data_IF_963824078774
#
_entry.id   IF_963824078774
#
_cell.length_a   1.000
_cell.length_b   1.000
_cell.length_c   1.000
_cell.angle_alpha   90.00
_cell.angle_beta   90.00
_cell.angle_gamma   90.00
#
_symmetry.space_group_name_H-M   'P 1'
#
loop_
_entity.id
_entity.type
_entity.pdbx_description
1 polymer ?
#
# COMPACT_ATOMS: atom_id res chain seq x y z
N UNK A 1 0.16 -13.98 13.20
CA UNK A 1 -0.38 -13.76 11.90
C UNK A 1 0.84 -13.94 10.59
N UNK A 2 0.36 -13.69 9.38
CA UNK A 2 1.44 -14.76 7.78
C UNK A 2 0.52 -12.96 7.78
N UNK A 3 2.19 -12.56 6.84
CA UNK A 3 2.38 -11.67 5.83
C UNK A 3 2.83 -12.06 4.77
N UNK A 4 2.01 -12.06 3.77
CA UNK A 4 2.75 -12.34 2.37
C UNK A 4 2.75 -11.26 1.34
N UNK A 5 4.20 -10.82 1.02
CA UNK A 5 3.71 -9.53 0.06
C UNK A 5 4.40 -10.30 -1.42
N UNK A 6 3.64 -10.42 -2.30
CA UNK A 6 3.55 -11.24 -3.64
C UNK A 6 4.48 -10.17 -4.72
N UNK A 7 5.06 -10.91 -5.77
CA UNK A 7 6.12 -10.62 -6.86
C UNK A 7 4.75 -10.39 -7.79
N UNK A 8 4.40 -8.98 -8.10
CA UNK A 8 3.65 -8.42 -8.65
C UNK A 8 4.12 -7.85 -9.86
N UNK A 9 5.45 -7.71 -10.39
CA UNK A 9 5.51 -6.75 -11.10
C UNK A 9 6.11 -5.69 -10.40
N UNK A 10 5.14 -4.42 -11.12
CA UNK A 10 4.86 -3.10 -10.86
C UNK A 10 3.28 -3.06 -9.83
N UNK A 11 4.06 -2.33 -8.91
CA UNK A 11 2.66 -1.90 -8.00
C UNK A 11 2.99 -2.88 -7.31
N UNK A 12 1.80 -2.94 -6.10
CA UNK A 12 1.93 -3.62 -4.45
C UNK A 12 0.93 -4.64 -4.46
N UNK A 13 0.88 -6.34 -3.96
CA UNK A 13 -0.28 -6.44 -3.45
C UNK A 13 0.64 -7.29 -2.07
N UNK A 14 -0.09 -7.30 -0.90
CA UNK A 14 0.71 -7.92 0.31
C UNK A 14 -0.85 -9.10 0.92
N UNK A 15 -0.88 -10.15 1.59
CA UNK A 15 -2.02 -10.63 1.81
C UNK A 15 -1.72 -10.50 3.36
N UNK A 16 -2.53 -10.39 4.06
CA UNK A 16 -2.15 -10.70 5.91
C UNK A 16 -3.79 -11.55 6.18
N UNK A 17 -2.85 -12.28 6.79
CA UNK A 17 -3.53 -13.45 7.85
C UNK A 17 -3.48 -13.21 9.36
N UNK A 18 -4.72 -13.28 9.84
CA UNK A 18 -4.35 -12.87 11.26
C UNK A 18 -4.71 -14.12 11.93
N UNK A 19 -4.30 -14.10 13.32
CA UNK A 19 -4.59 -15.46 14.08
C UNK A 19 -5.34 -16.03 14.59
N UNK A 20 -6.82 -14.94 14.24
CA UNK A 20 -8.49 -15.54 14.40
C UNK A 20 -9.17 -15.52 13.01
N UNK A 21 -8.12 -15.95 11.77
CA UNK A 21 -8.55 -16.32 10.59
C UNK A 21 -9.21 -15.26 10.03
N UNK A 22 -9.17 -14.26 10.51
CA UNK A 22 -9.20 -12.65 9.48
C UNK A 22 -8.33 -12.54 8.02
N UNK A 23 -8.71 -11.65 7.01
CA UNK A 23 -7.82 -11.43 6.20
C UNK A 23 -7.76 -10.37 5.46
N UNK A 24 -6.74 -9.62 5.29
CA UNK A 24 -6.60 -8.34 4.60
C UNK A 24 -6.15 -8.27 3.76
N UNK A 25 -6.22 -7.29 2.57
CA UNK A 25 -5.24 -7.35 1.37
C UNK A 25 -4.85 -5.62 1.07
N UNK A 26 -3.87 -5.64 1.20
CA UNK A 26 -3.15 -4.72 0.72
C UNK A 26 -2.97 -4.13 -0.62
N UNK A 27 -3.31 -3.59 -1.49
CA UNK A 27 -3.29 -3.39 -2.81
C UNK A 27 -4.04 -4.85 -3.44
N UNK A 28 -4.24 -4.67 -4.93
CA UNK A 28 -4.56 -5.81 -5.76
C UNK A 28 -3.73 -5.65 -7.23
N UNK A 29 -2.74 -5.53 -7.24
CA UNK A 29 -1.62 -5.66 -7.97
C UNK A 29 -1.81 -7.05 -8.52
N UNK A 30 -1.23 -7.04 -9.82
CA UNK A 30 -0.88 -8.89 -10.98
C UNK A 30 0.04 -8.65 -11.27
N UNK A 31 1.09 -9.87 -11.54
CA UNK A 31 1.62 -10.14 -11.92
C UNK A 31 1.65 -11.09 -13.90
N UNK A 32 1.92 -9.56 -14.91
CA UNK A 32 1.37 -9.91 -15.72
C UNK A 32 2.74 -10.92 -16.81
N UNK A 33 3.90 -11.25 -16.23
CA UNK A 33 4.64 -12.35 -16.93
C UNK A 33 4.38 -13.29 -16.34
N UNK A 34 3.97 -13.86 -15.33
CA UNK A 34 3.58 -15.03 -14.57
C UNK A 34 2.32 -15.60 -14.70
N UNK A 35 1.24 -14.50 -14.76
CA UNK A 35 -0.31 -14.14 -15.11
C UNK A 35 -0.83 -14.91 -13.42
N UNK A 36 0.47 -14.79 -12.00
CA UNK A 36 -0.19 -14.09 -10.86
C UNK A 36 -1.33 -13.23 -10.99
N UNK A 37 -2.55 -13.98 -9.75
CA UNK A 37 -3.43 -12.93 -9.76
C UNK A 37 -3.95 -13.17 -8.07
N UNK A 38 -4.55 -12.07 -7.58
CA UNK A 38 -5.03 -12.09 -6.03
C UNK A 38 -6.17 -12.34 -6.40
N UNK A 39 -6.94 -12.39 -7.48
CA UNK A 39 -9.10 -12.97 -7.56
C UNK A 39 -8.54 -14.57 -8.49
N UNK A 40 -7.43 -14.88 -7.79
CA UNK A 40 -7.14 -16.68 -8.25
C UNK A 40 -6.46 -17.22 -6.91
N UNK A 41 -5.88 -16.43 -6.51
CA UNK A 41 -4.76 -17.04 -5.56
C UNK A 41 -6.09 -17.01 -4.28
N UNK A 42 -6.54 -16.07 -3.99
CA UNK A 42 -7.49 -15.88 -2.62
C UNK A 42 -8.11 -17.12 -2.44
N UNK A 43 -9.04 -17.35 -3.74
CA UNK A 43 -10.61 -18.13 -3.31
C UNK A 43 -9.12 -20.14 -3.72
N UNK A 44 -7.92 -19.98 -3.82
CA UNK A 44 -7.23 -21.08 -3.94
C UNK A 44 -7.06 -21.77 -2.87
N UNK A 45 -6.89 -20.70 -2.16
CA UNK A 45 -6.67 -20.71 -0.45
C UNK A 45 -7.83 -20.49 0.49
N UNK A 46 -9.22 -21.14 -0.18
CA UNK A 46 -10.39 -20.66 0.46
C UNK A 46 -10.62 -19.54 1.12
N UNK A 47 -9.95 -18.36 0.49
CA UNK A 47 -9.99 -17.38 1.15
C UNK A 47 -11.42 -16.64 0.25
N UNK A 48 -12.22 -16.74 0.59
CA UNK A 48 -13.67 -16.08 0.44
C UNK A 48 -14.40 -14.52 0.23
N UNK A 49 -13.36 -13.74 1.55
CA UNK A 49 -13.80 -12.84 1.93
C UNK A 49 -12.83 -12.10 2.66
N UNK A 50 -13.25 -10.69 2.71
CA UNK A 50 -11.44 -9.74 3.21
C UNK A 50 -12.19 -8.78 4.00
N UNK A 51 -11.85 -8.96 5.11
CA UNK A 51 -12.07 -8.02 6.02
C UNK A 51 -11.97 -6.97 6.30
N UNK A 52 -10.71 -6.76 5.03
CA UNK A 52 -10.17 -5.06 4.74
C UNK A 52 -9.35 -5.39 3.79
N UNK A 53 -10.04 -4.78 2.20
CA UNK A 53 -9.28 -4.23 1.16
C UNK A 53 -8.52 -3.01 1.46
N UNK A 54 -7.98 -2.31 1.45
CA UNK A 54 -6.27 -1.06 1.59
C UNK A 54 -5.58 -1.25 0.30
N UNK A 55 -6.10 -0.28 -0.36
CA UNK A 55 -5.63 0.83 -1.51
C UNK A 55 -4.85 2.02 -1.19
N UNK A 56 -3.51 1.45 -1.61
CA UNK A 56 -2.45 2.57 -0.82
C UNK A 56 -2.10 3.31 -1.65
N UNK A 57 -2.30 3.30 -3.34
CA UNK A 57 -1.62 4.50 -4.08
C UNK A 57 -3.15 4.00 -5.43
N UNK A 58 -3.89 4.71 -6.01
CA UNK A 58 -4.51 5.36 -7.35
C UNK A 58 -4.33 4.83 -8.82
N UNK A 59 -2.66 4.29 -9.17
CA UNK A 59 -2.41 3.80 -9.98
C UNK A 59 -2.54 2.44 -10.07
N UNK A 60 -2.72 2.17 -11.54
CA UNK A 60 -3.34 0.67 -11.99
C UNK A 60 -2.53 -0.15 -11.60
N UNK A 61 -1.59 -0.48 -11.44
CA UNK A 61 -0.41 -1.36 -11.31
C UNK A 61 -0.69 -1.94 -9.51
N UNK A 62 -0.99 -0.43 -8.40
CA UNK A 62 -1.70 -1.32 -7.44
C UNK A 62 -2.87 -1.42 -7.11
N UNK A 63 -3.75 -1.51 -8.45
CA UNK A 63 -5.37 -2.01 -8.48
C UNK A 63 -5.87 -2.52 -9.60
N UNK A 64 -4.96 -3.19 -10.32
CA UNK A 64 -5.00 -3.71 -11.61
C UNK A 64 -5.92 -5.24 -11.84
N UNK A 65 -5.75 -5.99 -10.72
CA UNK A 65 -7.02 -7.31 -10.46
C UNK A 65 -8.08 -7.18 -9.82
N UNK A 66 -8.69 -5.28 -9.69
CA UNK A 66 -9.49 -5.53 -8.25
C UNK A 66 -10.88 -5.57 -8.36
N UNK A 67 -11.01 -5.47 -9.98
CA UNK A 67 -12.13 -5.68 -11.16
C UNK A 67 -12.53 -7.24 -11.19
N UNK A 68 -11.51 -7.59 -11.29
CA UNK A 68 -11.72 -9.73 -11.03
C UNK A 68 -11.82 -9.76 -9.48
N UNK A 69 -11.13 -9.24 -8.49
CA UNK A 69 -11.19 -9.89 -7.35
C UNK A 69 -12.53 -9.90 -6.62
N UNK A 70 -13.14 -8.53 -6.93
CA UNK A 70 -14.45 -8.31 -5.98
C UNK A 70 -15.63 -8.61 -7.00
N UNK A 71 -15.26 -9.75 -7.76
CA UNK A 71 -16.25 -10.98 -8.20
C UNK A 71 -15.86 -12.23 -7.88
N UNK A 72 -14.80 -12.49 -6.83
CA UNK A 72 -14.14 -13.67 -7.11
C UNK A 72 -14.59 -13.91 -5.05
N UNK A 73 -13.87 -12.43 -4.38
CA UNK A 73 -13.58 -12.31 -3.13
C UNK A 73 -14.82 -11.24 -2.72
N UNK A 74 -15.50 -11.83 -1.33
CA UNK A 74 -16.52 -10.44 -0.37
C UNK A 74 -15.57 -9.53 0.09
N UNK A 75 -15.77 -8.22 -0.28
CA UNK A 75 -15.18 -7.45 0.24
C UNK A 75 -15.75 -6.69 1.53
N UNK A 76 -15.39 -6.58 2.64
CA UNK A 76 -15.95 -6.31 3.58
C UNK A 76 -15.93 -4.19 4.09
N UNK A 77 -14.66 -4.16 4.15
CA UNK A 77 -13.96 -2.27 4.30
C UNK A 77 -13.08 -2.06 3.20
N UNK A 78 -13.22 -1.14 2.37
CA UNK A 78 -12.70 -0.44 1.44
C UNK A 78 -11.49 0.92 2.31
N UNK A 79 -10.35 0.35 2.15
CA UNK A 79 -9.78 1.76 3.03
C UNK A 79 -8.56 2.17 1.97
N UNK A 80 -8.61 3.82 1.92
CA UNK A 80 -8.01 4.19 0.84
C UNK A 80 -8.03 5.76 1.66
N UNK A 81 -7.10 6.73 0.77
CA UNK A 81 -6.92 8.17 1.04
C UNK A 81 -8.42 8.84 1.02
N UNK A 82 -8.90 9.40 2.60
CA UNK A 82 -10.59 9.81 2.24
C UNK A 82 -10.90 10.94 1.68
N UNK A 83 -9.51 11.73 1.26
CA UNK A 83 -9.92 12.67 0.99
C UNK A 83 -9.98 12.57 -1.11
N UNK A 84 -9.63 12.12 -1.75
CA UNK A 84 -10.14 11.92 -3.13
C UNK A 84 -11.09 10.85 -3.45
N UNK A 85 -11.81 11.52 -3.78
CA UNK A 85 -13.38 11.26 -4.27
C UNK A 85 -12.96 10.56 -5.31
N UNK A 86 -14.42 9.76 -6.15
CA UNK A 86 -14.39 8.93 -7.29
C UNK A 86 -14.61 9.37 -8.83
N UNK A 87 -14.84 10.85 -8.15
CA UNK A 87 -14.51 11.98 -9.37
C UNK A 87 -13.47 12.73 -9.50
N UNK A 88 -12.87 13.10 -8.72
CA UNK A 88 -11.42 13.67 -8.56
C UNK A 88 -10.40 11.88 -9.14
N UNK A 89 -10.26 11.23 -8.82
CA UNK A 89 -9.65 9.93 -9.55
C UNK A 89 -9.57 9.84 -11.29
N UNK A 90 -11.01 10.59 -11.28
CA UNK A 90 -10.79 10.20 -13.08
C UNK A 90 -10.25 11.77 -13.76
N UNK A 91 -10.26 13.20 -12.56
CA UNK A 91 -9.31 14.19 -13.19
C UNK A 91 -7.80 14.09 -13.31
N UNK A 92 -6.67 12.85 -11.83
CA UNK A 92 -5.70 12.63 -11.62
C UNK A 92 -5.15 11.96 -12.84
N UNK A 93 -6.10 10.77 -13.49
CA UNK A 93 -5.90 10.21 -14.99
C UNK A 93 -5.61 11.14 -15.76
N UNK A 94 -6.16 11.80 -15.93
CA UNK A 94 -6.22 13.26 -16.93
C UNK A 94 -6.79 12.18 -18.49
N UNK A 95 -6.24 12.65 -19.61
CA UNK A 95 -6.55 12.23 -21.05
C UNK A 95 -6.15 10.73 -20.92
N UNK A 96 -5.07 9.88 -20.47
CA UNK A 96 -4.39 8.63 -20.13
C UNK A 96 -5.61 7.19 -20.44
N UNK A 97 -6.69 7.70 -19.58
CA UNK A 97 -7.62 6.69 -19.66
C UNK A 97 -7.25 6.06 -18.41
N UNK A 98 -8.85 5.32 -17.96
CA UNK A 98 -9.11 4.46 -16.33
C UNK A 98 -8.47 3.42 -16.74
N UNK A 99 -7.56 2.80 -16.21
CA UNK A 99 -7.86 0.88 -16.71
C UNK A 99 -8.82 0.74 -15.54
N UNK A 100 -9.06 -1.16 -15.92
CA UNK A 100 -10.04 -1.93 -15.67
C UNK A 100 -10.13 -1.56 -13.98
N UNK A 101 -9.04 -1.56 -13.50
CA UNK A 101 -8.34 -1.66 -11.90
C UNK A 101 -9.63 -0.31 -10.98
N UNK A 102 -8.77 0.69 -11.70
CA UNK A 102 -9.01 2.50 -10.82
C UNK A 102 -10.32 2.19 -11.65
N UNK A 103 -10.88 2.05 -12.57
CA UNK A 103 -12.48 2.30 -12.84
C UNK A 103 -13.61 1.40 -11.73
N UNK A 104 -12.73 0.07 -11.61
CA UNK A 104 -12.99 -0.31 -10.36
C UNK A 104 -13.37 -0.01 -9.13
N UNK A 105 -12.15 1.14 -8.67
CA UNK A 105 -11.78 1.52 -7.82
C UNK A 105 -13.17 2.46 -7.53
N UNK A 106 -13.11 3.06 -8.37
CA UNK A 106 -13.65 4.39 -8.13
C UNK A 106 -15.20 3.99 -8.35
N UNK A 107 -15.79 2.87 -8.54
CA UNK A 107 -17.00 2.33 -8.40
C UNK A 107 -17.13 2.03 -6.85
N UNK A 108 -16.65 0.74 -6.54
CA UNK A 108 -16.62 0.72 -5.10
C UNK A 108 -16.61 2.44 -4.39
N UNK A 109 -15.52 3.35 -4.34
CA UNK A 109 -16.09 4.30 -3.69
C UNK A 109 -17.42 5.21 -3.58
N UNK A 110 -18.06 4.84 -4.33
CA UNK A 110 -19.86 5.11 -4.59
C UNK A 110 -20.25 4.27 -3.99
N UNK A 111 -20.22 3.10 -3.70
CA UNK A 111 -21.03 2.11 -2.72
C UNK A 111 -20.46 1.93 -0.96
N UNK A 112 -18.79 2.07 -0.85
CA UNK A 112 -18.13 1.77 0.21
C UNK A 112 -18.83 3.41 1.02
N UNK A 113 -19.96 3.63 1.37
CA UNK A 113 -19.72 4.74 2.19
C UNK A 113 -20.42 4.85 2.96
N UNK A 114 -20.65 3.04 3.59
CA UNK A 114 -20.86 3.26 5.38
C UNK A 114 -19.86 3.44 6.24
N UNK A 115 -20.49 3.71 7.88
CA UNK A 115 -19.60 3.61 8.68
C UNK A 115 -19.05 2.37 8.65
N UNK A 116 -17.99 1.68 8.79
CA UNK A 116 -17.10 0.32 9.02
C UNK A 116 -17.91 0.38 10.52
N UNK A 117 -18.77 -1.15 10.51
CA UNK A 117 -19.10 -1.38 11.60
C UNK A 117 -17.99 -1.69 13.26
N UNK A 118 -17.78 -1.93 13.98
CA UNK A 118 -17.27 -2.13 15.34
C UNK A 118 -15.73 -2.35 14.60
N UNK A 119 -14.86 -1.96 15.29
CA UNK A 119 -13.56 -2.42 14.71
C UNK A 119 -13.44 -3.51 14.99
N UNK A 120 -12.97 -4.63 13.83
CA UNK A 120 -13.44 -5.95 13.46
C UNK A 120 -12.01 -6.59 14.95
N UNK A 121 -12.36 -7.93 15.68
CA UNK A 121 -11.53 -8.18 15.83
C UNK A 121 -10.64 -8.88 14.78
N UNK A 122 -8.94 -7.82 14.81
CA UNK A 122 -8.28 -8.58 13.63
C UNK A 122 -6.98 -9.59 14.51
N UNK A 123 -7.51 -10.03 15.62
CA UNK A 123 -6.31 -11.06 16.31
C UNK A 123 -5.15 -10.27 16.88
N UNK A 124 -5.16 -9.25 17.33
CA UNK A 124 -4.54 -8.00 17.77
C UNK A 124 -3.67 -7.63 17.00
N UNK A 125 -3.82 -7.56 15.47
CA UNK A 125 -3.35 -6.53 14.39
C UNK A 125 -4.33 -5.31 14.58
N UNK A 126 -3.40 -4.29 14.80
CA UNK A 126 -3.35 -2.49 14.65
C UNK A 126 -2.94 -2.38 13.59
N UNK A 127 -4.04 -1.42 13.05
CA UNK A 127 -3.54 -0.64 11.51
C UNK A 127 -3.57 1.03 12.04
N UNK A 128 -2.23 1.53 11.40
CA UNK A 128 -2.56 2.66 11.38
C UNK A 128 -2.54 3.65 9.60
N UNK A 129 -3.19 5.01 9.61
CA UNK A 129 -3.39 4.72 8.31
C UNK A 129 -3.25 6.35 8.54
N UNK A 130 -2.25 6.93 6.44
CA UNK A 130 -1.37 8.27 7.28
C UNK A 130 -1.85 8.45 5.80
N UNK A 131 -1.89 9.93 5.09
CA UNK A 131 -2.45 10.18 4.18
C UNK A 131 -2.09 11.85 4.08
N UNK A 132 -1.61 12.52 3.14
CA UNK A 132 -1.95 13.70 2.28
C UNK A 132 -3.04 13.87 1.88
N UNK A 133 -3.24 15.53 2.03
CA UNK A 133 -5.31 16.01 1.77
C UNK A 133 -5.19 16.43 0.33
N UNK A 134 -6.24 16.00 -0.55
CA UNK A 134 -6.57 16.39 -1.82
C UNK A 134 -7.50 17.42 -1.82
N UNK A 135 -7.44 18.40 -2.41
CA UNK A 135 -6.52 18.72 -3.45
C UNK A 135 -5.52 19.68 -2.61
N UNK A 136 -5.39 19.90 -1.01
CA UNK A 136 -4.96 21.08 -0.30
C UNK A 136 -2.90 20.77 -0.52
N UNK A 137 -3.46 19.53 0.07
CA UNK A 137 -1.26 19.40 -0.04
C UNK A 137 -1.11 19.14 -1.47
N UNK A 138 -1.71 17.86 -2.32
CA UNK A 138 -1.19 17.26 -3.27
C UNK A 138 -2.08 17.01 -4.45
N UNK A 139 -2.21 17.41 -5.71
CA UNK A 139 -2.95 16.44 -7.11
C UNK A 139 -2.27 15.61 -7.62
N UNK A 140 -1.18 15.18 -7.54
CA UNK A 140 -0.96 14.23 -8.09
C UNK A 140 -0.60 12.60 -7.06
N UNK A 141 -0.92 11.87 -7.56
CA UNK A 141 -1.12 10.57 -7.04
C UNK A 141 -0.58 9.93 -6.37
N UNK A 142 1.07 10.09 -6.39
CA UNK A 142 1.93 9.48 -6.03
C UNK A 142 2.05 10.15 -4.11
N UNK A 143 2.13 11.51 -4.29
CA UNK A 143 1.67 12.18 -2.95
C UNK A 143 0.59 12.22 -2.07
N UNK A 144 -0.37 11.40 -2.82
CA UNK A 144 -1.28 11.05 -2.09
C UNK A 144 -1.55 10.00 -1.93
N UNK A 145 -0.80 9.49 -1.85
CA UNK A 145 -0.83 7.24 -1.64
C UNK A 145 -0.75 7.60 -0.41
N UNK A 146 -1.71 6.25 0.89
CA UNK A 146 -1.78 5.91 2.11
C UNK A 146 -0.79 5.15 2.40
N UNK A 147 -0.59 5.51 3.30
CA UNK A 147 0.50 4.97 4.38
C UNK A 147 -0.32 4.08 4.93
N UNK A 148 0.28 3.05 5.08
CA UNK A 148 -0.09 1.68 6.03
C UNK A 148 0.62 1.28 7.05
N UNK A 149 0.48 1.47 8.29
CA UNK A 149 1.66 0.98 9.36
C UNK A 149 0.66 -0.06 9.85
N UNK A 150 1.05 -1.63 9.86
CA UNK A 150 0.42 -2.73 10.59
C UNK A 150 1.18 -2.81 11.80
N UNK A 151 0.64 -3.05 13.24
CA UNK A 151 1.47 -3.65 14.01
C UNK A 151 1.17 -4.81 15.02
N UNK A 152 1.76 -5.58 14.81
CA UNK A 152 1.43 -7.34 15.44
C UNK A 152 2.41 -7.69 16.44
N UNK A 153 1.98 -7.95 17.68
CA UNK A 153 3.15 -8.65 18.69
C UNK A 153 4.14 -8.06 18.77
N UNK A 154 4.69 -6.40 18.74
CA UNK A 154 5.93 -6.17 18.15
C UNK A 154 6.79 -5.80 17.27
N UNK A 155 6.18 -6.26 16.05
CA UNK A 155 6.41 -6.32 14.72
C UNK A 155 5.64 -5.37 14.41
N UNK A 156 6.42 -4.04 13.66
CA UNK A 156 5.71 -3.41 13.01
C UNK A 156 6.40 -2.88 11.49
N UNK A 157 4.93 -2.92 10.33
CA UNK A 157 5.83 -2.91 8.85
C UNK A 157 4.66 -1.83 8.45
N UNK A 158 5.52 -1.83 7.37
CA UNK A 158 4.92 0.16 6.64
C UNK A 158 4.64 0.24 5.23
N UNK A 159 3.52 0.03 5.20
CA UNK A 159 2.86 0.07 3.48
C UNK A 159 3.35 1.31 2.67
N UNK A 160 4.26 1.72 2.45
CA UNK A 160 3.84 3.74 2.05
C UNK A 160 3.00 3.95 0.50
N UNK A 161 2.76 2.85 -0.59
CA UNK A 161 2.45 2.57 -1.86
C UNK A 161 3.34 3.56 -2.34
N UNK A 162 3.15 4.41 -3.46
CA UNK A 162 4.02 5.48 -4.11
C UNK A 162 4.16 6.52 -3.74
N UNK A 163 4.16 6.94 -2.29
CA UNK A 163 4.42 7.97 -1.65
C UNK A 163 6.09 8.70 -2.14
N UNK A 164 6.04 9.30 -2.83
CA UNK A 164 7.34 10.30 -3.48
C UNK A 164 7.81 11.22 -2.12
N UNK A 165 9.18 11.73 -2.58
CA UNK A 165 9.92 12.50 -1.06
C UNK A 165 8.99 13.71 -0.79
N UNK A 166 8.53 14.35 -1.95
CA UNK A 166 7.39 15.92 -1.24
C UNK A 166 6.23 15.29 -0.07
N UNK A 167 5.45 13.98 -0.35
CA UNK A 167 4.46 13.40 0.23
C UNK A 167 5.14 12.97 1.62
N UNK A 168 6.27 12.49 1.35
CA UNK A 168 7.13 12.02 3.00
C UNK A 168 7.43 13.05 3.34
N UNK A 169 8.08 14.32 3.18
CA UNK A 169 7.95 15.31 3.67
C UNK A 169 7.20 15.83 4.11
N UNK A 170 5.91 15.90 3.98
CA UNK A 170 4.60 16.58 4.19
C UNK A 170 3.73 15.89 5.33
N UNK A 171 4.09 14.79 5.49
CA UNK A 171 3.73 13.59 6.73
C UNK A 171 4.36 13.48 7.53
N UNK A 172 5.92 14.34 7.57
CA UNK A 172 6.85 14.35 8.55
C UNK A 172 6.61 15.26 9.29
N UNK A 173 5.95 16.11 8.81
CA UNK A 173 5.77 17.94 9.62
C UNK A 173 5.10 17.00 10.63
N UNK A 174 4.03 16.23 10.61
CA UNK A 174 3.00 15.54 11.66
C UNK A 174 3.90 14.63 12.91
N UNK A 175 3.44 15.30 14.28
CA UNK A 175 4.18 14.57 15.66
C UNK A 175 3.67 13.22 15.00
N UNK A 176 2.39 12.66 15.21
CA UNK A 176 1.86 11.73 15.15
C UNK A 176 2.79 10.50 14.16
N UNK A 177 2.96 11.11 12.70
CA UNK A 177 3.07 10.63 11.88
C UNK A 177 4.95 9.65 11.94
N UNK A 178 5.32 11.01 12.91
CA UNK A 178 7.11 10.58 13.20
C UNK A 178 7.27 9.66 14.56
N UNK A 179 5.96 9.44 15.47
CA UNK A 179 6.25 8.74 16.17
C UNK A 179 6.17 7.14 15.53
N UNK A 180 4.85 7.15 14.61
CA UNK A 180 4.48 5.92 14.27
C UNK A 180 5.83 5.21 13.43
N UNK A 181 6.28 5.81 12.93
CA UNK A 181 7.69 5.75 12.02
C UNK A 181 8.61 4.92 12.52
N UNK A 182 8.43 6.08 14.11
CA UNK A 182 10.37 5.49 14.55
C UNK A 182 10.17 3.84 15.23
N UNK A 183 8.87 3.57 15.30
CA UNK A 183 8.39 2.10 15.51
C UNK A 183 8.71 0.95 14.26
N UNK A 184 8.71 1.37 13.56
CA UNK A 184 8.71 0.27 12.25
C UNK A 184 10.11 -0.56 11.88
N UNK A 185 9.87 -1.51 11.68
CA UNK A 185 10.87 -2.65 11.97
C UNK A 185 10.84 -2.98 10.21
N UNK A 186 10.08 -3.08 9.61
CA UNK A 186 9.79 -3.74 8.00
C UNK A 186 9.58 -2.68 7.14
N UNK A 187 10.07 -1.68 6.01
CA UNK A 187 9.78 -1.15 5.39
C UNK A 187 9.45 -1.63 3.93
N UNK A 188 7.84 -1.38 3.20
CA UNK A 188 8.41 -2.11 1.98
C UNK A 188 8.32 -0.78 1.19
N UNK A 189 9.74 -0.53 0.37
CA UNK A 189 10.56 0.49 -0.44
C UNK A 189 8.66 1.48 -1.11
N UNK A 190 8.67 2.81 -1.35
CA UNK A 190 7.99 3.63 -1.55
C UNK A 190 8.16 3.75 -3.00
N UNK A 191 7.34 3.42 -3.68
CA UNK A 191 7.53 3.73 -5.04
C UNK A 191 8.11 2.55 -6.21
N UNK A 192 8.26 1.74 -5.39
CA UNK A 192 8.51 0.62 -6.04
C UNK A 192 10.03 0.30 -5.70
N UNK A 193 10.37 1.65 -4.85
CA UNK A 193 11.94 1.77 -4.64
C UNK A 193 12.46 2.69 -5.55
N UNK A 194 11.85 3.12 -6.53
CA UNK A 194 12.39 4.39 -7.43
C UNK A 194 13.07 5.61 -6.78
N UNK A 195 13.94 5.91 -7.39
CA UNK A 195 14.68 7.09 -7.00
C UNK A 195 13.44 8.58 -6.16
N UNK A 196 12.49 8.53 -6.71
CA UNK A 196 11.09 9.99 -6.19
C UNK A 196 11.12 9.42 -4.72
N UNK A 197 10.80 8.27 -4.55
CA UNK A 197 10.53 7.25 -3.23
C UNK A 197 11.72 7.11 -2.16
N UNK A 198 12.86 7.85 -2.77
CA UNK A 198 13.80 7.47 -1.94
C UNK A 198 14.02 9.27 -1.09
N UNK A 199 13.25 9.02 0.23
CA UNK A 199 13.35 10.36 1.42
C UNK A 199 14.36 10.32 2.38
N UNK A 200 15.27 10.90 1.84
CA UNK A 200 16.50 11.07 3.33
C UNK A 200 16.00 11.65 4.67
N UNK A 201 14.79 12.34 4.48
CA UNK A 201 14.35 12.65 6.04
C UNK A 201 13.57 12.45 6.79
N UNK A 202 13.21 10.99 6.05
CA UNK A 202 12.83 9.62 7.40
C UNK A 202 14.28 8.98 8.14
N UNK A 203 15.27 9.70 8.19
CA UNK A 203 16.49 8.79 8.17
C UNK A 203 17.12 9.90 9.40
N UNK A 204 17.17 10.57 9.25
CA UNK A 204 17.68 12.09 9.78
C UNK A 204 17.57 11.84 11.50
N UNK A 205 16.59 11.19 12.16
CA UNK A 205 16.54 11.34 13.49
C UNK A 205 17.22 9.54 14.01
N UNK A 206 18.26 9.01 12.99
CA UNK A 206 18.69 7.61 13.13
C UNK A 206 17.81 6.90 13.07
N UNK A 207 16.65 6.29 12.61
CA UNK A 207 15.71 5.42 12.76
C UNK A 207 16.25 4.83 10.99
N UNK A 208 15.94 3.45 11.42
CA UNK A 208 16.41 2.42 10.49
C UNK A 208 15.77 1.37 10.74
N UNK A 209 15.16 0.74 9.87
CA UNK A 209 14.38 -0.37 9.58
C UNK A 209 15.11 -1.70 9.65
N UNK A 210 14.94 -2.84 10.26
CA UNK A 210 15.93 -4.22 10.51
C UNK A 210 15.30 -4.74 8.51
N UNK A 211 14.16 -4.37 8.37
CA UNK A 211 14.24 -5.08 6.48
C UNK A 211 13.49 -3.83 5.66
N UNK A 212 14.47 -3.66 4.39
CA UNK A 212 13.32 -2.98 3.58
C UNK A 212 13.20 -3.78 2.73
N UNK A 213 11.93 -3.86 1.80
CA UNK A 213 11.30 -4.97 0.56
C UNK A 213 11.19 -4.05 -0.45
N UNK A 214 11.75 -4.21 -1.83
CA UNK A 214 11.70 -3.45 -2.86
C UNK A 214 10.90 -5.03 -3.32
N UNK A 215 9.55 -3.94 -3.81
CA UNK A 215 8.72 -4.76 -5.34
C UNK A 215 8.87 -3.93 -6.34
N UNK A 216 9.71 -4.67 -7.40
CA UNK A 216 9.48 -3.66 -8.90
C UNK A 216 10.17 -4.99 -9.92
N UNK A 217 9.42 -4.85 -11.19
CA UNK A 217 9.86 -6.19 -12.35
C UNK A 217 11.69 -6.16 -12.50
N UNK A 218 11.66 -7.66 -12.63
CA UNK A 218 13.22 -7.36 -12.58
C UNK A 218 13.99 -6.85 -13.97
N UNK A 219 14.70 -5.90 -13.68
CA UNK A 219 15.78 -4.81 -14.95
C UNK A 219 14.90 -4.84 -15.97
N UNK A 220 14.55 -4.00 -16.31
CA UNK A 220 14.84 -2.72 -17.35
C UNK A 220 15.00 -1.12 -16.72
N UNK A 221 16.03 -1.12 -16.22
CA UNK A 221 16.92 0.09 -16.86
C UNK A 221 16.29 0.80 -14.84
N UNK A 222 15.76 0.89 -13.84
CA UNK A 222 15.49 1.74 -13.03
C UNK A 222 15.55 1.50 -11.63
N UNK A 223 15.40 -0.03 -11.10
CA UNK A 223 15.50 -0.11 -9.90
C UNK A 223 16.87 -0.55 -9.17
N UNK A 224 18.14 -1.22 -10.03
CA UNK A 224 19.35 -1.17 -9.51
C UNK A 224 20.23 0.09 -8.32
N UNK A 225 19.53 1.51 -9.32
CA UNK A 225 20.27 2.53 -8.79
C UNK A 225 19.80 2.77 -6.97
N UNK A 226 19.07 2.43 -6.64
CA UNK A 226 18.42 2.64 -5.09
C UNK A 226 18.31 1.66 -4.08
N UNK A 227 18.90 0.19 -4.37
CA UNK A 227 19.50 -0.97 -3.89
C UNK A 227 20.23 -0.69 -2.97
N UNK A 228 21.21 -0.27 -3.21
CA UNK A 228 22.80 0.70 -2.48
C UNK A 228 22.00 1.65 -1.24
N UNK A 229 21.10 2.72 -1.73
CA UNK A 229 20.57 3.61 -1.13
C UNK A 229 19.66 2.97 0.14
N UNK A 230 18.55 2.04 -0.25
CA UNK A 230 18.20 1.61 0.92
C UNK A 230 18.78 0.76 2.21
N UNK A 231 20.09 0.09 1.42
CA UNK A 231 21.04 -0.90 1.96
C UNK A 231 21.72 -0.20 3.19
N UNK A 232 22.19 0.87 2.77
CA UNK A 232 23.21 1.91 3.61
C UNK A 232 22.16 2.41 4.52
N UNK A 233 21.07 2.60 4.31
CA UNK A 233 19.75 2.89 5.51
C UNK A 233 19.03 1.73 6.37
N UNK A 234 19.39 0.35 5.98
CA UNK A 234 18.46 -0.65 6.67
C UNK A 234 19.59 -0.85 7.56
N UNK A 235 18.98 -1.36 9.03
CA UNK A 235 20.31 -2.15 10.02
C UNK A 235 20.79 -3.18 9.44
N UNK A 236 22.11 -2.84 9.14
CA UNK A 236 23.22 -3.90 9.25
C UNK A 236 23.57 -4.63 10.91
N UNK A 237 23.58 -5.32 11.24
CA UNK A 237 24.12 -6.56 12.12
C UNK A 237 25.91 -5.60 12.27
N UNK A 238 26.57 -5.58 13.76
CA UNK A 238 28.30 -5.16 13.65
C UNK A 238 28.78 -6.13 13.42
#
# INVERSE_FOLDING_TARGET
MDIRIFDVEHGGCALVSTDNGEHLLIDAGHNSTTGWRPSVYLPNLGITSLERLIITNMDEDHASDLHNLRRTVEIRALYRNPTVGAGEIRHLKGQGGIGNGISSLAEMMTSYIGTVPAEPDLGGLTIKMFWNEYPYDFEDENNLSSICILRYHGLVVCFPGDMEVQGWNRLLDRQDFRAAMADVHVLVASHHGRRNGCCEALYVTGWRPLITIISDSGIEYATQETVNWYRERTWSAP
#
